data_IF_982274276494
#
_entry.id   IF_982274276494
#
_cell.length_a   1.000
_cell.length_b   1.000
_cell.length_c   1.000
_cell.angle_alpha   90.00
_cell.angle_beta   90.00
_cell.angle_gamma   90.00
#
_symmetry.space_group_name_H-M   'P 1'
#
loop_
_entity.id
_entity.type
_entity.pdbx_description
1 polymer ?
#
# COMPACT_ATOMS: atom_id res chain seq x y z
N UNK A 1 -18.48 -25.84 -33.92
CA UNK A 1 -18.16 -24.75 -33.76
C UNK A 1 -17.39 -24.44 -32.00
N UNK A 2 -16.48 -24.12 -32.36
CA UNK A 2 -15.47 -24.11 -31.05
C UNK A 2 -15.65 -22.70 -30.81
N UNK A 3 -16.47 -21.78 -29.69
CA UNK A 3 -15.94 -20.30 -29.23
C UNK A 3 -14.68 -20.71 -28.70
N UNK A 4 -14.29 -19.67 -29.83
CA UNK A 4 -12.39 -18.82 -28.78
C UNK A 4 -12.67 -18.08 -27.90
N UNK A 5 -12.83 -19.04 -27.09
CA UNK A 5 -12.66 -17.89 -25.57
C UNK A 5 -11.20 -16.92 -26.01
N UNK A 6 -11.11 -15.31 -25.93
CA UNK A 6 -10.55 -14.50 -26.44
C UNK A 6 -9.62 -14.49 -25.11
N UNK A 7 -8.72 -13.90 -25.23
CA UNK A 7 -7.89 -14.17 -24.27
C UNK A 7 -8.38 -12.92 -22.80
N UNK A 8 -8.43 -14.14 -22.03
CA UNK A 8 -8.58 -13.47 -20.91
C UNK A 8 -8.03 -12.27 -20.47
N UNK A 9 -8.90 -10.70 -20.71
CA UNK A 9 -8.15 -9.94 -19.79
C UNK A 9 -7.28 -10.00 -18.62
N UNK A 10 -5.96 -10.13 -18.69
CA UNK A 10 -5.34 -10.00 -17.28
C UNK A 10 -5.79 -9.70 -16.34
N UNK A 11 -6.40 -10.21 -15.05
CA UNK A 11 -6.82 -9.70 -13.77
C UNK A 11 -5.78 -9.20 -13.37
N UNK A 12 -6.50 -7.41 -13.29
CA UNK A 12 -6.19 -6.19 -12.50
C UNK A 12 -5.46 -5.91 -10.97
N UNK A 13 -4.89 -6.14 -10.49
CA UNK A 13 -5.14 -5.90 -8.92
C UNK A 13 -5.86 -4.85 -8.18
N UNK A 14 -7.37 -4.98 -7.96
CA UNK A 14 -7.87 -3.81 -7.53
C UNK A 14 -7.16 -3.33 -6.00
N UNK A 15 -6.89 -2.22 -6.17
CA UNK A 15 -6.79 -1.63 -4.77
C UNK A 15 -7.18 -0.94 -4.06
N UNK A 16 -7.73 -0.66 -2.63
CA UNK A 16 -8.45 0.46 -1.85
C UNK A 16 -7.27 1.28 -1.88
N UNK A 17 -7.73 2.63 -1.84
CA UNK A 17 -7.02 3.50 -1.35
C UNK A 17 -7.26 4.49 -0.50
N UNK A 18 -6.63 4.46 0.33
CA UNK A 18 -7.30 5.29 1.73
C UNK A 18 -7.16 6.56 1.57
N UNK A 19 -7.87 7.56 2.07
CA UNK A 19 -7.89 9.02 2.26
C UNK A 19 -6.53 9.75 2.26
N UNK A 20 -5.57 9.07 3.09
CA UNK A 20 -4.31 10.07 3.37
C UNK A 20 -3.60 9.71 2.11
N UNK A 21 -3.42 8.79 1.57
CA UNK A 21 -3.01 8.39 -0.15
C UNK A 21 -3.26 9.72 -1.38
N UNK A 22 -4.61 9.76 -1.20
CA UNK A 22 -5.06 10.53 -2.77
C UNK A 22 -5.89 11.99 -2.12
N UNK A 23 -5.10 12.22 -0.90
CA UNK A 23 -5.39 13.51 -0.60
C UNK A 23 -4.25 15.12 -1.51
N UNK A 24 -3.46 14.22 -1.46
CA UNK A 24 -2.53 15.12 -2.69
C UNK A 24 -2.75 15.44 -3.76
N UNK A 25 -2.62 16.40 -4.57
CA UNK A 25 -3.04 16.76 -5.79
C UNK A 25 -2.07 16.08 -6.52
N UNK A 26 -0.80 16.06 -6.49
CA UNK A 26 -0.04 15.14 -7.30
C UNK A 26 0.39 13.75 -7.12
N UNK A 27 0.04 13.50 -5.98
CA UNK A 27 -0.15 11.61 -5.56
C UNK A 27 -1.70 10.99 -6.41
N UNK A 28 -2.22 11.72 -6.23
CA UNK A 28 -3.68 11.22 -7.08
C UNK A 28 -3.60 11.12 -8.52
N UNK A 29 -3.12 12.38 -8.95
CA UNK A 29 -2.61 12.39 -10.70
C UNK A 29 -1.93 11.35 -10.82
N UNK A 30 -1.06 10.97 -10.31
CA UNK A 30 -0.05 10.11 -10.09
C UNK A 30 -0.59 8.95 -10.35
N UNK A 31 -1.55 8.34 -9.19
CA UNK A 31 -2.70 6.95 -8.72
C UNK A 31 -3.41 7.17 -9.77
N UNK A 32 -4.41 7.90 -9.96
CA UNK A 32 -5.62 7.86 -10.93
C UNK A 32 -5.12 7.67 -13.21
N UNK A 33 -3.50 8.38 -12.98
CA UNK A 33 -3.38 8.43 -14.33
C UNK A 33 -2.64 6.66 -14.23
N UNK A 34 -2.24 6.35 -13.26
CA UNK A 34 -1.64 4.44 -13.69
C UNK A 34 -3.13 3.87 -13.62
N UNK A 35 -3.83 4.53 -12.91
CA UNK A 35 -5.41 3.77 -12.92
C UNK A 35 -6.00 3.63 -14.16
N UNK A 36 -5.97 5.01 -14.85
CA UNK A 36 -6.72 4.85 -15.94
C UNK A 36 -5.41 4.27 -16.99
N UNK A 37 -4.18 3.60 -16.87
CA UNK A 37 -3.62 2.74 -17.76
C UNK A 37 -3.52 1.40 -17.48
N UNK A 38 -5.09 1.06 -16.56
CA UNK A 38 -4.81 -0.53 -15.87
C UNK A 38 -3.39 -0.88 -15.20
N UNK A 39 -2.83 -0.21 -14.72
CA UNK A 39 -1.87 -0.63 -14.15
C UNK A 39 -2.19 -1.33 -13.23
N UNK A 40 -3.46 -1.01 -12.16
CA UNK A 40 -4.27 -1.58 -11.61
C UNK A 40 -5.56 -0.95 -11.06
N UNK A 41 -6.93 -1.63 -10.37
CA UNK A 41 -8.10 -0.69 -10.48
C UNK A 41 -8.28 -0.42 -9.06
N UNK A 42 -8.67 0.99 -8.97
CA UNK A 42 -8.53 1.82 -7.78
C UNK A 42 -10.07 1.14 -7.23
N UNK A 43 -10.54 1.07 -5.74
CA UNK A 43 -11.72 1.47 -5.22
C UNK A 43 -11.12 2.45 -3.83
N UNK A 44 -12.61 2.93 -3.48
CA UNK A 44 -12.60 3.64 -2.61
C UNK A 44 -14.21 3.94 -1.79
N UNK A 45 -14.62 4.21 -0.70
CA UNK A 45 -16.02 4.07 0.01
C UNK A 45 -16.39 5.41 -0.14
N UNK A 46 -17.66 5.72 0.22
CA UNK A 46 -17.73 7.40 0.49
C UNK A 46 -17.33 7.36 2.05
N UNK A 47 -17.06 6.74 3.06
CA UNK A 47 -15.85 7.18 4.07
C UNK A 47 -14.56 7.86 3.74
N UNK A 48 -14.24 7.59 2.82
CA UNK A 48 -12.69 7.40 2.31
C UNK A 48 -12.88 9.35 1.96
N UNK A 49 -14.29 9.17 0.32
CA UNK A 49 -14.49 10.08 -0.28
C UNK A 49 -14.46 11.69 1.05
N UNK A 50 -15.54 11.62 2.40
CA UNK A 50 -15.94 12.07 3.25
C UNK A 50 -14.91 12.51 4.04
N UNK A 51 -13.52 12.08 4.33
CA UNK A 51 -12.45 12.04 5.10
C UNK A 51 -11.81 12.94 4.26
N UNK A 52 -11.49 13.04 2.67
CA UNK A 52 -10.96 13.69 2.19
C UNK A 52 -10.89 15.30 1.88
N UNK A 53 -12.76 15.27 1.96
CA UNK A 53 -13.66 16.28 2.29
C UNK A 53 -13.57 17.24 3.32
N UNK A 54 -13.53 15.99 4.66
CA UNK A 54 -12.95 17.18 5.75
C UNK A 54 -11.62 17.61 5.97
N UNK A 55 -10.21 16.57 5.56
CA UNK A 55 -9.03 16.62 5.29
C UNK A 55 -8.51 17.56 4.44
N UNK A 56 -9.07 18.77 3.76
CA UNK A 56 -8.85 19.32 2.65
C UNK A 56 -7.84 20.59 2.56
N UNK A 57 -6.33 20.73 2.85
CA UNK A 57 -5.53 20.98 2.53
C UNK A 57 -5.87 23.00 3.11
N UNK A 58 -5.75 23.66 4.29
CA UNK A 58 -5.79 24.91 4.37
C UNK A 58 -5.67 25.60 3.02
N UNK A 59 -6.74 26.48 3.30
CA UNK A 59 -6.89 27.59 1.82
C UNK A 59 -7.76 27.50 0.71
N UNK A 60 -8.12 25.40 0.75
CA UNK A 60 -8.80 25.17 -0.44
C UNK A 60 -9.80 25.04 -0.76
N UNK A 61 -10.32 25.95 -1.22
CA UNK A 61 -12.04 26.65 -1.12
C UNK A 61 -12.86 24.75 -1.41
N UNK A 62 -14.18 24.90 -0.46
CA UNK A 62 -14.76 23.95 -1.00
C UNK A 62 -15.30 23.05 -2.07
N UNK A 63 -15.12 24.16 -3.07
CA UNK A 63 -15.59 24.16 -4.65
C UNK A 63 -14.61 23.55 -5.41
N UNK A 64 -13.51 23.56 -4.74
CA UNK A 64 -12.54 22.77 -5.14
C UNK A 64 -12.15 21.53 -5.10
N UNK A 65 -12.46 21.26 -3.90
CA UNK A 65 -12.11 19.49 -3.53
C UNK A 65 -13.34 19.00 -4.10
N UNK A 66 -14.67 19.58 -4.00
CA UNK A 66 -15.95 18.83 -4.64
C UNK A 66 -15.69 18.71 -6.40
N UNK A 67 -15.30 19.67 -6.81
CA UNK A 67 -15.25 19.34 -8.15
C UNK A 67 -14.10 18.42 -8.48
N UNK A 68 -13.32 17.82 -7.50
CA UNK A 68 -11.96 16.97 -7.36
C UNK A 68 -12.64 15.30 -7.32
N UNK A 69 -13.34 15.52 -6.14
CA UNK A 69 -14.12 14.48 -6.23
C UNK A 69 -14.95 13.98 -7.08
N UNK A 70 -16.00 14.87 -7.53
CA UNK A 70 -16.80 14.45 -8.71
C UNK A 70 -16.31 14.18 -10.21
N UNK A 71 -15.09 14.64 -9.98
CA UNK A 71 -13.96 14.22 -11.46
C UNK A 71 -13.98 13.02 -10.98
N UNK A 72 -13.05 12.48 -10.29
CA UNK A 72 -12.51 11.14 -9.43
C UNK A 72 -13.47 10.07 -10.25
N UNK A 73 -15.01 10.22 -9.05
CA UNK A 73 -16.04 9.58 -9.52
C UNK A 73 -16.22 9.12 -10.76
N UNK A 74 -16.52 10.21 -11.88
CA UNK A 74 -16.91 10.44 -13.19
C UNK A 74 -15.90 9.60 -13.68
N UNK A 75 -14.45 9.42 -13.45
CA UNK A 75 -13.30 9.28 -14.41
C UNK A 75 -13.50 7.75 -14.17
N UNK A 76 -13.94 7.22 -13.17
CA UNK A 76 -13.91 5.76 -12.12
C UNK A 76 -14.95 5.37 -11.77
N UNK A 77 -16.36 5.38 -12.24
CA UNK A 77 -17.32 4.98 -12.14
C UNK A 77 -17.03 3.37 -11.13
N UNK A 78 -16.25 2.41 -11.25
CA UNK A 78 -16.21 1.08 -10.64
C UNK A 78 -15.19 1.20 -9.50
N UNK A 79 -14.53 2.49 -9.25
CA UNK A 79 -14.13 2.70 -8.08
C UNK A 79 -15.14 2.98 -6.67
N UNK A 80 -16.13 3.35 -6.98
CA UNK A 80 -16.66 3.33 -5.45
C UNK A 80 -17.27 2.45 -5.42
N UNK A 81 -17.26 2.24 -3.83
CA UNK A 81 -17.89 0.83 -3.71
C UNK A 81 -18.51 1.24 -2.59
N UNK A 82 -20.01 1.03 -2.38
CA UNK A 82 -20.80 1.20 -1.00
C UNK A 82 -20.01 0.67 0.17
N UNK A 83 -20.39 1.16 1.40
CA UNK A 83 -20.20 0.93 2.51
C UNK A 83 -20.46 -0.14 2.83
N UNK A 84 -19.89 -1.01 3.40
CA UNK A 84 -19.63 -2.21 3.97
C UNK A 84 -20.29 -2.68 5.57
N UNK A 85 -21.36 -3.24 5.61
CA UNK A 85 -22.16 -3.90 6.50
C UNK A 85 -21.21 -4.33 7.78
N UNK A 86 -22.35 -3.14 8.70
CA UNK A 86 -21.45 -2.80 10.12
C UNK A 86 -20.68 -4.20 10.92
N UNK A 87 -20.70 -5.33 10.78
CA UNK A 87 -20.87 -6.56 10.99
C UNK A 87 -19.20 -6.87 10.56
N UNK A 88 -19.27 -6.41 9.24
CA UNK A 88 -17.37 -6.76 8.32
C UNK A 88 -17.02 -5.50 9.21
N UNK A 89 -17.26 -4.48 9.46
CA UNK A 89 -16.47 -3.39 10.48
C UNK A 89 -15.78 -4.12 11.48
N UNK A 90 -16.94 -4.62 12.19
CA UNK A 90 -16.42 -5.07 13.93
C UNK A 90 -15.13 -5.35 13.92
N UNK A 91 -15.28 -6.83 13.12
CA UNK A 91 -14.25 -7.77 13.01
C UNK A 91 -13.05 -7.57 12.43
N UNK A 92 -12.94 -6.30 11.99
CA UNK A 92 -11.67 -5.78 10.99
C UNK A 92 -10.53 -6.09 12.09
N UNK A 93 -9.43 -6.40 11.93
CA UNK A 93 -8.11 -5.98 12.81
C UNK A 93 -7.52 -4.88 12.46
N UNK A 94 -7.66 -3.91 12.81
CA UNK A 94 -7.48 -2.72 12.57
C UNK A 94 -7.44 -1.42 13.94
N UNK A 95 -7.11 -0.65 13.87
CA UNK A 95 -7.28 0.39 14.79
C UNK A 95 -9.04 0.98 14.98
N UNK A 96 -9.53 1.41 15.80
CA UNK A 96 -11.12 1.67 16.12
C UNK A 96 -11.40 2.29 15.15
N UNK A 97 -10.90 3.52 15.15
CA UNK A 97 -10.80 4.39 13.91
C UNK A 97 -10.80 3.95 12.69
N UNK A 98 -10.44 3.19 12.39
CA UNK A 98 -9.15 3.24 10.70
C UNK A 98 -10.29 1.14 10.36
N UNK A 99 -10.69 0.46 10.90
CA UNK A 99 -12.10 -0.44 10.97
C UNK A 99 -12.34 -0.36 9.35
N UNK A 100 -13.18 0.68 9.03
CA UNK A 100 -13.93 0.90 7.87
C UNK A 100 -13.35 1.04 7.04
N UNK A 101 -12.08 1.59 6.74
CA UNK A 101 -10.95 1.35 5.88
C UNK A 101 -10.82 -0.01 5.37
N UNK A 102 -10.11 -0.66 6.08
CA UNK A 102 -9.78 -2.55 5.69
C UNK A 102 -11.36 -3.00 5.69
N UNK A 103 -12.25 -2.66 6.11
CA UNK A 103 -13.47 -3.30 5.88
C UNK A 103 -14.19 -3.04 4.46
N UNK A 104 -14.22 -1.68 3.73
CA UNK A 104 -14.14 -1.22 2.47
C UNK A 104 -13.23 -2.00 1.44
N UNK A 105 -11.97 -2.36 1.80
CA UNK A 105 -10.67 -3.18 1.70
C UNK A 105 -11.55 -4.61 0.99
N UNK A 106 -11.58 -5.09 1.84
CA UNK A 106 -12.04 -6.43 2.57
C UNK A 106 -13.92 -6.62 1.28
N UNK A 107 -14.32 -5.66 1.22
CA UNK A 107 -15.83 -5.86 1.04
C UNK A 107 -15.61 -5.57 -0.59
N UNK A 108 -14.98 -4.71 -1.35
CA UNK A 108 -14.61 -4.50 -2.44
C UNK A 108 -13.39 -5.55 -3.63
N UNK A 109 -13.44 -6.33 -2.58
CA UNK A 109 -12.67 -7.58 -2.81
C UNK A 109 -11.23 -7.04 -3.73
N UNK A 110 -10.86 -6.03 -3.02
CA UNK A 110 -9.53 -5.28 -2.91
C UNK A 110 -8.44 -6.22 -2.75
N UNK A 111 -7.23 -6.73 -3.63
CA UNK A 111 -5.94 -7.56 -3.04
C UNK A 111 -5.09 -6.99 -2.39
N UNK A 112 -4.94 -5.51 -2.46
CA UNK A 112 -4.34 -4.24 -1.65
C UNK A 112 -4.65 -3.45 -0.76
N UNK A 113 -4.91 -3.03 0.31
CA UNK A 113 -4.89 -1.45 0.88
C UNK A 113 -4.11 -0.50 0.95
N UNK A 114 -3.96 0.69 0.27
CA UNK A 114 -2.70 1.68 -0.14
C UNK A 114 -2.80 2.57 1.41
N UNK A 115 -2.23 2.88 1.98
CA UNK A 115 -2.03 3.47 2.90
C UNK A 115 -0.94 3.99 3.89
N UNK A 116 -0.64 4.74 3.90
CA UNK A 116 0.55 5.48 4.97
C UNK A 116 0.42 5.21 6.26
N UNK A 117 -0.71 4.86 7.08
CA UNK A 117 -0.85 4.46 8.12
C UNK A 117 -0.52 3.20 8.27
N UNK A 118 0.27 2.55 8.41
CA UNK A 118 0.52 0.73 8.16
C UNK A 118 0.34 0.33 9.70
N UNK A 119 0.60 1.24 10.46
CA UNK A 119 0.57 0.28 11.90
C UNK A 119 -0.65 0.08 12.31
N UNK A 120 -1.24 0.82 12.07
CA UNK A 120 -3.18 1.15 12.16
C UNK A 120 -3.41 -0.69 11.97
N UNK A 121 -3.42 -1.52 11.08
CA UNK A 121 -3.70 -2.18 10.44
C UNK A 121 -2.89 -3.25 10.43
N UNK A 122 -3.88 -4.56 10.68
CA UNK A 122 -3.20 -6.10 10.99
C UNK A 122 -3.63 -6.99 10.67
N UNK A 123 -4.21 -7.28 9.68
CA UNK A 123 -5.52 -8.38 8.65
C UNK A 123 -4.13 -9.53 8.19
N UNK A 124 -5.48 -10.44 8.76
CA UNK A 124 -4.59 -11.83 8.53
C UNK A 124 -4.31 -12.15 7.06
N UNK A 125 -3.36 -13.31 7.19
CA UNK A 125 -2.37 -13.08 5.38
C UNK A 125 -2.92 -14.25 4.95
N UNK A 126 -4.34 -14.70 5.52
CA UNK A 126 -4.96 -15.87 4.52
C UNK A 126 -6.73 -15.67 5.15
N UNK A 127 -7.39 -16.51 4.12
CA UNK A 127 -8.24 -16.41 4.70
C UNK A 127 -9.40 -15.35 3.97
N UNK A 128 -11.02 -15.16 4.30
CA UNK A 128 -11.91 -14.40 3.54
C UNK A 128 -11.36 -12.84 4.08
N UNK A 129 -10.88 -12.49 5.02
CA UNK A 129 -10.64 -11.04 5.08
C UNK A 129 -9.08 -10.75 5.51
N UNK A 130 -8.38 -11.78 3.93
CA UNK A 130 -6.98 -11.35 4.10
C UNK A 130 -6.93 -10.47 3.54
N UNK A 131 -5.64 -8.98 3.68
CA UNK A 131 -5.76 -8.42 3.02
C UNK A 131 -3.85 -7.89 3.05
N UNK A 132 -3.19 -7.73 1.88
CA UNK A 132 -1.92 -7.07 1.91
C UNK A 132 -2.01 -5.46 1.99
N UNK A 133 -0.96 -5.11 3.48
CA UNK A 133 -1.68 -3.50 3.28
C UNK A 133 0.09 -2.59 2.94
N UNK A 134 0.24 -2.19 2.02
CA UNK A 134 1.18 -1.37 1.38
C UNK A 134 1.15 0.34 2.03
N UNK A 135 2.29 1.15 1.83
CA UNK A 135 2.49 2.19 2.00
C UNK A 135 2.31 2.73 -0.08
N UNK A 136 2.15 4.17 0.19
CA UNK A 136 2.33 4.87 -1.45
C UNK A 136 3.39 4.38 -2.11
N UNK A 137 4.41 4.33 -1.57
CA UNK A 137 6.22 3.93 -2.27
C UNK A 137 5.79 2.35 -2.40
N UNK A 138 5.65 1.93 -1.16
CA UNK A 138 5.75 0.36 -1.79
C UNK A 138 4.85 0.32 -2.77
N UNK A 139 3.39 0.53 -2.79
CA UNK A 139 2.74 0.53 -4.13
C UNK A 139 3.17 0.59 -5.28
N UNK A 140 3.55 2.00 -5.17
CA UNK A 140 3.87 2.46 -6.78
C UNK A 140 5.39 1.92 -6.73
N UNK A 141 6.04 1.80 -5.99
CA UNK A 141 7.57 1.19 -6.55
C UNK A 141 7.68 -0.32 -7.52
N UNK A 142 6.30 -1.37 -6.18
CA UNK A 142 6.15 -2.37 -6.81
C UNK A 142 5.43 -2.33 -8.15
N UNK A 143 4.44 -1.54 -8.36
CA UNK A 143 3.78 -1.41 -9.70
C UNK A 143 4.49 -0.76 -10.89
N UNK A 144 6.25 -0.25 -10.45
CA UNK A 144 6.81 0.04 -11.25
C UNK A 144 7.67 -0.57 -11.60
N UNK A 145 7.91 -2.07 -11.28
CA UNK A 145 9.09 -3.19 -11.17
C UNK A 145 8.26 -3.98 -11.86
N UNK A 146 6.82 -4.04 -11.45
CA UNK A 146 5.53 -5.23 -12.63
C UNK A 146 6.04 -5.08 -14.06
N UNK A 147 5.40 -3.20 -14.18
CA UNK A 147 4.92 -2.85 -15.20
C UNK A 147 5.69 -1.54 -15.68
N UNK A 148 6.98 -2.04 -15.83
CA UNK A 148 7.68 -0.13 -15.91
C UNK A 148 7.41 0.79 -17.14
N UNK A 149 6.71 0.10 -18.09
CA UNK A 149 6.59 0.62 -19.45
C UNK A 149 5.02 1.41 -19.64
N UNK A 150 4.43 0.58 -19.02
CA UNK A 150 2.84 0.96 -18.75
C UNK A 150 3.29 2.19 -17.61
N UNK A 151 3.84 2.13 -16.68
CA UNK A 151 3.40 3.01 -15.96
C UNK A 151 4.36 4.33 -16.33
N UNK A 152 5.64 4.26 -16.54
CA UNK A 152 6.00 5.36 -17.67
C UNK A 152 5.22 5.83 -18.85
N UNK A 153 4.21 5.52 -19.25
CA UNK A 153 3.30 5.35 -20.54
C UNK A 153 1.96 6.12 -19.56
N UNK A 154 1.73 5.50 -18.47
CA UNK A 154 0.57 6.55 -17.48
C UNK A 154 1.25 8.13 -17.20
N UNK A 155 2.40 7.80 -16.54
CA UNK A 155 2.87 9.50 -16.30
C UNK A 155 3.46 10.13 -17.57
N UNK A 156 3.28 9.85 -18.86
CA UNK A 156 3.40 10.42 -20.14
C UNK A 156 2.25 11.20 -20.39
N UNK A 157 1.01 10.52 -20.13
CA UNK A 157 -0.37 10.86 -20.61
C UNK A 157 -0.50 11.46 -19.34
N UNK A 158 -0.35 11.98 -18.40
CA UNK A 158 -0.41 12.80 -16.91
C UNK A 158 0.31 13.98 -17.45
N UNK A 159 1.04 14.21 -18.00
CA UNK A 159 2.38 15.20 -18.60
C UNK A 159 1.50 15.80 -19.78
N UNK A 160 0.53 15.17 -20.52
CA UNK A 160 -0.10 15.87 -21.69
C UNK A 160 -0.58 16.13 -21.36
N UNK A 161 -1.82 16.14 -19.95
CA UNK A 161 -2.71 17.04 -19.73
C UNK A 161 -2.30 18.26 -18.76
N UNK A 162 -1.42 18.53 -18.51
CA UNK A 162 -0.61 19.45 -17.94
C UNK A 162 -0.81 20.63 -18.70
N UNK A 163 -1.15 22.14 -18.00
CA UNK A 163 -1.46 22.98 -18.88
C UNK A 163 0.20 24.35 -17.96
N UNK A 164 0.07 23.81 -17.60
CA UNK A 164 1.59 24.21 -16.13
C UNK A 164 2.68 23.39 -15.71
N UNK A 165 3.64 23.81 -15.47
CA UNK A 165 4.93 22.55 -15.25
C UNK A 165 4.58 21.71 -13.93
N UNK A 166 5.33 20.63 -14.14
CA UNK A 166 6.23 20.02 -15.05
C UNK A 166 5.60 19.57 -16.47
N UNK A 167 6.38 19.60 -17.30
CA UNK A 167 5.83 19.58 -18.69
C UNK A 167 6.56 18.05 -19.39
N UNK A 168 7.61 17.45 -18.52
CA UNK A 168 8.37 16.97 -19.21
C UNK A 168 8.78 15.78 -17.67
N UNK A 169 9.21 14.61 -18.47
CA UNK A 169 9.20 13.20 -17.37
C UNK A 169 10.51 13.85 -16.26
N UNK A 170 11.62 14.97 -17.10
CA UNK A 170 12.70 15.14 -15.58
C UNK A 170 11.90 16.09 -14.78
N UNK A 171 11.31 17.34 -15.24
CA UNK A 171 10.91 18.28 -14.09
C UNK A 171 9.67 17.64 -13.21
N UNK A 172 8.93 16.30 -13.71
CA UNK A 172 8.06 15.44 -12.95
C UNK A 172 8.90 14.85 -11.95
N UNK A 173 9.88 13.92 -12.09
CA UNK A 173 10.76 13.38 -11.18
C UNK A 173 11.68 13.90 -10.23
N UNK A 174 11.84 15.78 -10.47
CA UNK A 174 12.82 16.53 -9.79
C UNK A 174 10.98 17.05 -8.85
N UNK A 175 9.89 17.48 -9.50
CA UNK A 175 9.19 17.64 -8.32
C UNK A 175 8.44 16.60 -7.43
N UNK A 176 8.65 15.37 -7.55
CA UNK A 176 8.14 14.63 -7.41
C UNK A 176 9.30 13.84 -6.51
N UNK A 177 10.52 14.08 -6.17
CA UNK A 177 11.81 14.36 -5.47
C UNK A 177 11.59 15.15 -4.11
N UNK A 178 11.32 16.48 -4.62
CA UNK A 178 11.60 17.65 -3.79
C UNK A 178 9.76 17.06 -2.54
N UNK A 179 8.85 16.51 -2.95
CA UNK A 179 7.96 16.10 -2.01
C UNK A 179 8.31 15.33 -1.02
N UNK A 180 7.53 14.38 0.09
CA UNK A 180 7.93 13.76 1.03
C UNK A 180 7.52 12.02 0.08
N UNK A 181 6.19 12.56 0.16
CA UNK A 181 5.42 11.28 -0.43
C UNK A 181 5.63 10.59 -1.51
N UNK A 182 6.22 11.35 -2.54
CA UNK A 182 6.52 10.39 -3.83
C UNK A 182 8.12 10.53 -4.06
N UNK A 183 8.83 10.67 -3.11
CA UNK A 183 10.75 11.06 -3.01
C UNK A 183 10.47 9.82 -3.28
N UNK A 184 10.77 8.31 -2.44
CA UNK A 184 11.29 7.35 -3.20
C UNK A 184 10.65 6.79 -4.43
N UNK A 185 9.38 6.64 -4.79
CA UNK A 185 9.46 6.67 -6.16
C UNK A 185 9.49 7.16 -7.48
N UNK A 186 10.12 8.47 -7.05
CA UNK A 186 10.49 9.47 -8.23
C UNK A 186 12.21 9.00 -8.06
N UNK A 187 12.77 8.89 -7.06
CA UNK A 187 14.22 7.72 -6.89
C UNK A 187 14.36 6.95 -7.77
N UNK A 188 13.40 5.94 -7.59
CA UNK A 188 13.17 4.72 -8.54
C UNK A 188 13.29 4.68 -9.57
N UNK A 189 11.83 5.44 -10.09
CA UNK A 189 11.43 5.70 -11.35
C UNK A 189 12.61 6.62 -12.10
N UNK A 190 13.61 7.47 -11.90
CA UNK A 190 15.15 7.80 -12.56
C UNK A 190 15.71 6.89 -12.76
N UNK A 191 16.19 5.74 -12.10
CA UNK A 191 16.41 4.42 -12.52
C UNK A 191 16.47 3.56 -13.92
N UNK A 192 15.06 3.67 -13.45
CA UNK A 192 14.37 3.28 -15.34
C UNK A 192 14.03 3.68 -16.26
N UNK A 193 13.84 5.14 -16.38
CA UNK A 193 14.15 6.11 -17.51
C UNK A 193 14.85 6.17 -17.79
N UNK A 194 14.73 6.40 -18.88
CA UNK A 194 16.13 6.74 -20.41
C UNK A 194 16.64 8.11 -19.53
N UNK A 195 18.07 7.77 -19.74
CA UNK A 195 19.07 9.08 -19.32
C UNK A 195 18.64 10.50 -19.58
N UNK A 196 18.31 10.51 -21.00
CA UNK A 196 17.26 12.16 -21.07
C UNK A 196 15.94 12.52 -20.31
N UNK A 197 15.72 11.26 -19.85
CA UNK A 197 14.26 11.59 -19.50
C UNK A 197 14.59 11.45 -17.76
N UNK A 198 15.82 11.29 -17.30
CA UNK A 198 16.57 11.65 -15.48
C UNK A 198 16.17 12.82 -15.20
N UNK A 199 16.15 13.55 -13.67
CA UNK A 199 15.54 14.56 -13.06
C UNK A 199 17.08 15.17 -13.00
N UNK A 200 16.95 15.94 -12.31
CA UNK A 200 18.20 16.81 -12.12
C UNK A 200 18.26 17.15 -10.42
N UNK A 201 17.55 16.57 -9.72
CA UNK A 201 17.24 17.12 -8.33
C UNK A 201 18.72 16.51 -7.43
N UNK A 202 19.45 17.26 -6.83
CA UNK A 202 20.31 16.49 -5.68
C UNK A 202 20.04 15.56 -5.13
N UNK A 203 18.31 15.76 -4.65
CA UNK A 203 17.83 14.42 -3.89
C UNK A 203 17.97 13.05 -4.25
N UNK A 204 17.58 13.29 -5.66
CA UNK A 204 18.01 11.72 -6.88
C UNK A 204 19.57 11.29 -6.19
N UNK A 205 20.11 12.15 -6.34
CA UNK A 205 21.93 11.56 -6.06
C UNK A 205 22.15 11.16 -4.49
N UNK A 206 21.53 11.33 -3.88
CA UNK A 206 20.96 10.35 -2.74
C UNK A 206 21.27 9.07 -2.30
N UNK A 207 20.17 8.78 -3.35
CA UNK A 207 19.72 7.01 -3.34
C UNK A 207 20.84 6.15 -4.23
N UNK A 208 21.81 6.93 -5.33
CA UNK A 208 22.93 6.36 -6.14
C UNK A 208 23.67 5.60 -5.43
N UNK A 209 24.23 5.94 -4.56
CA UNK A 209 25.40 6.23 -3.37
C UNK A 209 24.68 4.18 -2.55
N UNK A 210 23.52 4.11 -2.31
CA UNK A 210 23.10 3.05 -1.50
C UNK A 210 22.95 2.20 -2.30
N UNK A 211 22.12 1.99 -3.31
CA UNK A 211 22.09 0.82 -4.19
C UNK A 211 23.53 0.09 -4.59
N UNK A 212 24.52 0.81 -4.75
CA UNK A 212 25.38 0.34 -5.44
C UNK A 212 26.43 -0.39 -4.16
N UNK A 213 26.02 -0.07 -2.61
CA UNK A 213 26.86 -0.62 -1.50
C UNK A 213 26.14 -1.97 -1.37
N UNK A 214 24.26 -2.30 -1.83
CA UNK A 214 23.76 -3.39 -1.74
C UNK A 214 23.85 -4.33 -3.11
N UNK A 215 24.29 -3.85 -4.16
CA UNK A 215 24.67 -4.76 -5.12
C UNK A 215 25.73 -5.79 -4.90
N UNK A 216 27.27 -4.90 -4.30
CA UNK A 216 27.79 -5.72 -3.67
C UNK A 216 27.80 -7.00 -2.70
N UNK A 217 26.85 -6.60 -2.14
CA UNK A 217 26.47 -7.88 -1.30
C UNK A 217 25.73 -9.41 -1.88
N UNK A 218 25.04 -9.03 -3.04
CA UNK A 218 24.24 -9.73 -3.55
C UNK A 218 24.97 -10.78 -4.35
N UNK A 219 26.20 -10.82 -4.33
CA UNK A 219 27.30 -11.99 -4.57
C UNK A 219 28.13 -12.82 -3.89
N UNK A 220 27.66 -12.51 -2.56
CA UNK A 220 28.48 -13.35 -1.30
C UNK A 220 27.51 -14.55 -1.25
N UNK A 221 27.93 -15.71 -1.72
CA UNK A 221 27.26 -16.93 -1.09
C UNK A 221 27.75 -16.90 0.43
N UNK A 222 26.73 -16.60 1.27
CA UNK A 222 26.61 -17.07 2.71
C UNK A 222 27.36 -18.28 3.00
N UNK A 223 28.37 -18.22 4.30
CA UNK A 223 28.87 -19.62 4.41
C UNK A 223 27.68 -20.36 5.33
N UNK A 224 27.40 -21.72 4.56
CA UNK A 224 26.82 -22.36 5.81
C UNK A 224 26.44 -22.46 6.60
N UNK A 225 24.97 -22.45 7.37
CA UNK A 225 25.13 -22.66 8.53
C UNK A 225 25.15 -24.04 8.61
N UNK A 226 26.42 -24.88 9.89
CA UNK A 226 26.42 -26.03 10.56
C UNK A 226 25.10 -26.42 10.68
N UNK A 227 24.35 -27.73 10.52
CA UNK A 227 23.49 -28.24 10.98
C UNK A 227 23.75 -28.54 12.71
N UNK A 228 22.98 -28.41 13.53
CA UNK A 228 23.11 -29.03 14.75
C UNK A 228 22.99 -30.12 15.00
N UNK A 229 23.80 -31.19 15.52
CA UNK A 229 23.21 -32.55 15.90
C UNK A 229 22.55 -33.03 17.10
N UNK A 230 21.51 -33.80 16.30
CA UNK A 230 20.49 -34.50 17.39
C UNK A 230 21.34 -35.77 17.99
N UNK A 231 20.99 -35.72 19.54
CA UNK A 231 21.08 -37.28 19.88
C UNK A 231 21.89 -36.46 21.34
N UNK A 232 21.63 -37.10 22.40
CA UNK A 232 20.90 -38.17 23.03
C UNK A 232 20.35 -37.90 24.61
N UNK A 233 20.31 -38.85 25.49
CA UNK A 233 19.28 -39.50 25.94
C UNK A 233 18.43 -39.60 27.17
N UNK A 234 17.32 -40.22 27.50
CA UNK A 234 16.38 -40.29 28.41
C UNK A 234 17.22 -41.13 30.03
N UNK A 235 16.71 -40.37 31.38
CA UNK A 235 17.29 -41.07 32.58
C UNK A 235 15.71 -40.53 33.43
N UNK A 236 15.82 -41.94 34.47
CA UNK A 236 14.49 -42.01 35.07
C UNK A 236 15.02 -41.75 36.81
N UNK A 237 14.29 -41.12 37.70
CA UNK A 237 13.95 -41.30 38.76
C UNK A 237 15.19 -41.02 40.00
N UNK A 238 15.01 -40.75 40.96
CA UNK A 238 13.82 -40.69 42.15
C UNK A 238 14.33 -39.89 43.54
N UNK A 239 13.23 -39.86 44.14
CA UNK A 239 13.15 -39.35 45.44
C UNK A 239 13.04 -38.01 45.68
N UNK A 240 12.47 -37.94 46.99
CA UNK A 240 10.90 -38.24 47.74
C UNK A 240 11.11 -37.06 49.02
N UNK A 241 9.67 -36.81 49.37
CA UNK A 241 9.07 -36.58 50.61
C UNK A 241 9.10 -35.35 51.08
N UNK A 242 7.75 -34.83 51.80
CA UNK A 242 7.45 -34.04 53.39
C UNK A 242 7.20 -32.45 53.02
N UNK A 243 6.06 -32.01 53.25
CA UNK A 243 4.62 -32.75 53.79
C UNK A 243 4.07 -31.66 54.11
N UNK A 244 2.47 -31.70 54.39
CA UNK A 244 1.49 -31.38 55.30
C UNK A 244 0.97 -29.88 55.31
N UNK A 245 -0.03 -29.87 54.67
CA UNK A 245 -1.74 -29.76 55.39
C UNK A 245 -1.24 -27.92 56.02
N UNK A 246 -2.38 -27.00 56.25
CA UNK A 246 -4.00 -27.48 56.09
C UNK A 246 -4.87 -26.23 55.86
N UNK A 247 -5.86 -25.86 54.82
CA UNK A 247 -7.64 -26.12 55.16
C UNK A 247 -7.77 -25.14 55.94
N UNK A 248 -8.95 -24.47 55.73
CA UNK A 248 -10.44 -23.85 55.55
C UNK A 248 -10.90 -22.68 55.70
N UNK A 249 -11.64 -22.17 54.98
CA UNK A 249 -13.20 -21.48 55.72
C UNK A 249 -13.22 -20.33 54.37
N UNK A 250 -14.32 -20.36 53.95
CA UNK A 250 -16.04 -20.19 53.72
C UNK A 250 -16.40 -19.26 54.58
N UNK A 251 -17.31 -18.51 54.05
CA UNK A 251 -18.89 -17.99 54.46
C UNK A 251 -18.34 -16.42 54.28
N UNK A 252 -19.09 -15.79 53.14
CA UNK A 252 -20.54 -15.22 53.20
C UNK A 252 -20.82 -14.14 54.41
N UNK A 253 -21.87 -13.41 52.94
CA UNK A 253 -22.77 -11.91 53.76
C UNK A 253 -22.40 -10.85 53.97
N UNK A 254 -21.71 -9.68 53.24
CA UNK A 254 -23.13 -8.97 53.41
C UNK A 254 -22.83 -7.44 52.37
#
# INVERSE_FOLDING_TARGET
MTEREGPESPNVERAFLDANVIRGQQTTDVLLSLANRRVFEPRWTQHVIDEMRRNRPPGLPEADIDRRIRTMNRAFPDAFTEAPPQGLQDRMRADSKDKHVLAGAVYSESEVLVTDNLKDFDPPSSGPDAMRVENLNQFLNRKLRENPDRVQGALRDMLSRYKRDPRTMPALIDAMAEGQELREFAQKLDTVVPIEQRGSSPVLAASQRGSAQYAAFEGMVEPGVPAAPSTAPEARKAGGKHGVEKAKGAEQDH
#
